data_IF_318635837175
#
_entry.id   IF_318635837175
#
_cell.length_a   1.000
_cell.length_b   1.000
_cell.length_c   1.000
_cell.angle_alpha   90.00
_cell.angle_beta   90.00
_cell.angle_gamma   90.00
#
_symmetry.space_group_name_H-M   'P 1'
#
loop_
_entity.id
_entity.type
_entity.pdbx_description
1 polymer ?
#
# COMPACT_ATOMS: atom_id res chain seq x y z
N UNK A 1 -4.23 -9.68 8.55
CA UNK A 1 -4.88 -8.23 7.50
C UNK A 1 -4.39 -8.11 6.79
N UNK A 2 -5.02 -7.90 5.76
CA UNK A 2 -4.85 -7.52 4.34
C UNK A 2 -4.64 -5.95 3.97
N UNK A 3 -3.32 -6.10 3.38
CA UNK A 3 -2.95 -4.53 3.00
C UNK A 3 -2.93 -4.59 1.65
N UNK A 4 -2.82 -3.05 0.70
CA UNK A 4 -2.72 -2.73 -0.63
C UNK A 4 -1.11 -1.96 -0.47
N UNK A 5 -0.26 -2.22 -1.45
CA UNK A 5 0.13 -0.98 -1.73
C UNK A 5 0.49 -0.59 -3.09
N UNK A 6 1.17 0.49 -3.65
CA UNK A 6 1.23 0.69 -4.93
C UNK A 6 2.88 0.80 -5.45
N UNK A 7 3.42 0.24 -6.53
CA UNK A 7 4.29 0.98 -6.70
C UNK A 7 4.78 1.54 -7.99
N UNK A 8 4.73 2.84 -7.58
CA UNK A 8 4.44 3.61 -8.51
C UNK A 8 6.09 4.60 -8.84
N UNK A 9 6.22 4.05 -10.12
CA UNK A 9 7.21 3.95 -10.53
C UNK A 9 7.81 5.14 -12.13
N UNK A 10 8.68 6.24 -11.41
CA UNK A 10 8.55 6.98 -12.89
C UNK A 10 10.25 7.35 -12.78
N UNK A 11 10.73 7.57 -13.67
CA UNK A 11 12.23 7.73 -14.44
C UNK A 11 13.51 6.46 -13.60
N UNK A 12 13.35 5.33 -13.37
CA UNK A 12 13.83 4.73 -12.40
C UNK A 12 14.01 4.84 -11.04
N UNK A 13 12.68 5.72 -10.61
CA UNK A 13 12.82 6.08 -8.90
C UNK A 13 11.43 5.33 -8.74
N UNK A 14 11.18 4.64 -7.18
CA UNK A 14 9.78 4.30 -6.78
C UNK A 14 9.39 5.53 -6.07
N UNK A 15 8.33 5.93 -6.05
CA UNK A 15 7.77 6.60 -4.74
C UNK A 15 7.25 5.37 -3.38
N UNK A 16 7.97 6.49 -2.41
CA UNK A 16 7.85 6.05 -0.82
C UNK A 16 6.86 6.85 0.06
N UNK A 17 5.96 6.31 0.93
CA UNK A 17 5.60 7.32 2.13
C UNK A 17 6.74 6.70 3.14
N UNK A 18 6.74 7.56 4.26
CA UNK A 18 7.29 7.72 5.76
C UNK A 18 6.78 7.62 6.61
N UNK A 19 6.19 6.74 7.43
CA UNK A 19 5.38 5.88 8.22
C UNK A 19 5.59 7.43 9.94
N UNK A 20 4.51 8.43 9.96
CA UNK A 20 4.47 9.05 10.74
C UNK A 20 4.71 8.18 12.59
N UNK A 21 5.44 8.98 13.38
CA UNK A 21 6.08 9.19 14.46
C UNK A 21 4.94 8.04 15.66
N UNK A 22 3.85 8.19 15.13
CA UNK A 22 2.56 7.82 15.57
C UNK A 22 1.98 6.27 15.22
N UNK A 23 2.39 5.77 14.71
CA UNK A 23 1.93 4.72 13.92
C UNK A 23 3.07 3.34 14.52
N UNK A 24 2.65 1.94 14.40
CA UNK A 24 3.39 1.34 14.01
C UNK A 24 4.25 1.56 13.42
N UNK A 25 5.27 0.65 13.53
CA UNK A 25 6.86 0.85 12.69
C UNK A 25 7.30 2.74 12.39
N UNK A 26 7.12 3.51 13.20
CA UNK A 26 7.35 4.51 13.23
C UNK A 26 8.57 4.97 12.47
N UNK A 27 8.76 6.01 11.34
CA UNK A 27 9.70 6.72 10.72
C UNK A 27 10.21 5.22 9.41
N UNK A 28 9.30 4.15 9.43
CA UNK A 28 10.07 3.19 8.44
C UNK A 28 9.40 3.99 6.86
N UNK A 29 9.69 3.02 5.60
CA UNK A 29 9.44 3.63 4.62
C UNK A 29 8.55 2.46 4.09
N UNK A 30 7.49 3.06 3.70
CA UNK A 30 6.10 1.72 2.82
C UNK A 30 5.91 2.51 1.30
N UNK A 31 5.41 1.11 0.95
CA UNK A 31 4.52 1.83 -0.72
C UNK A 31 3.65 2.21 0.07
N UNK A 32 2.75 3.61 -0.99
CA UNK A 32 1.64 4.30 -0.91
C UNK A 32 0.38 3.56 -1.16
N UNK A 33 -0.85 3.43 -0.42
CA UNK A 33 -1.45 2.52 -0.05
C UNK A 33 -1.78 2.25 1.55
N UNK A 34 -3.27 1.36 1.58
CA UNK A 34 -3.59 0.95 2.87
C UNK A 34 -4.26 -0.38 2.93
N UNK A 35 -5.16 -0.61 3.81
CA UNK A 35 -6.00 -1.20 4.23
C UNK A 35 -7.13 -1.90 3.48
N UNK A 36 -7.61 -3.25 3.51
CA UNK A 36 -8.72 -3.52 2.53
C UNK A 36 -9.17 -3.49 3.70
N UNK A 37 -10.62 -3.26 3.17
CA UNK A 37 -12.17 -2.55 3.82
C UNK A 37 -12.78 -4.30 3.06
N UNK A 38 -13.97 -4.22 4.19
CA UNK A 38 -14.86 -4.91 4.25
C UNK A 38 -15.60 -5.16 3.08
N UNK A 39 -15.31 -5.84 1.78
CA UNK A 39 -16.55 -5.89 0.34
C UNK A 39 -15.82 -4.82 -0.76
N UNK A 40 -14.81 -4.92 -0.40
CA UNK A 40 -13.68 -3.98 -1.86
C UNK A 40 -12.50 -5.44 -1.72
N UNK A 41 -12.67 -5.31 -3.18
CA UNK A 41 -11.17 -6.24 -3.47
C UNK A 41 -10.31 -5.43 -3.22
N UNK A 42 -8.47 -5.68 -3.55
CA UNK A 42 -7.38 -5.42 -3.34
C UNK A 42 -7.16 -3.50 -4.42
N UNK A 43 -8.12 -4.14 -5.44
CA UNK A 43 -7.78 -3.35 -6.34
C UNK A 43 -8.79 -2.00 -6.54
N UNK A 44 -9.88 -2.08 -5.99
CA UNK A 44 -10.54 -1.11 -5.55
C UNK A 44 -10.21 -0.23 -4.52
N UNK A 45 -9.88 -0.89 -3.07
CA UNK A 45 -9.05 -0.65 -2.34
C UNK A 45 -7.72 0.39 -2.30
N UNK A 46 -6.71 -0.10 -3.16
CA UNK A 46 -5.66 0.21 -3.51
C UNK A 46 -5.86 1.74 -4.62
N UNK A 47 -7.33 2.39 -4.95
CA UNK A 47 -7.27 3.43 -6.06
C UNK A 47 -8.18 3.95 -4.85
N UNK A 48 -8.90 3.57 -3.72
CA UNK A 48 -9.66 4.52 -2.88
C UNK A 48 -8.72 5.28 -2.05
N UNK A 49 -7.55 4.48 -1.19
CA UNK A 49 -6.40 4.53 -0.61
C UNK A 49 -5.66 5.89 -1.36
N UNK A 50 -5.38 5.27 -2.18
CA UNK A 50 -4.44 6.64 -3.21
C UNK A 50 -5.11 8.01 -3.48
N UNK A 51 -6.42 7.90 -3.64
CA UNK A 51 -7.14 9.08 -3.62
C UNK A 51 -7.38 10.13 -2.49
N UNK A 52 -7.42 9.13 -1.42
CA UNK A 52 -7.67 9.58 0.32
C UNK A 52 -6.27 10.52 0.49
N UNK A 53 -5.52 9.30 0.66
CA UNK A 53 -3.80 9.53 0.97
C UNK A 53 -3.31 10.72 0.53
N UNK A 54 -2.94 11.08 -1.17
CA UNK A 54 -2.37 11.74 -2.09
C UNK A 54 -3.41 12.22 -2.81
N UNK A 55 -4.45 11.76 -3.17
CA UNK A 55 -5.14 13.02 -4.19
C UNK A 55 -5.24 12.66 -5.69
N UNK A 56 -4.93 11.16 -5.85
CA UNK A 56 -4.40 10.85 -7.29
C UNK A 56 -5.23 9.37 -7.32
N UNK A 57 -6.07 9.39 -8.71
CA UNK A 57 -6.70 8.38 -9.44
C UNK A 57 -5.36 7.47 -10.22
N UNK A 58 -5.18 6.24 -9.90
CA UNK A 58 -4.29 5.51 -10.49
C UNK A 58 -5.00 4.51 -11.48
N UNK A 59 -4.50 4.13 -12.44
CA UNK A 59 -4.71 2.76 -13.24
C UNK A 59 -3.81 1.52 -12.34
N UNK A 60 -4.43 0.77 -11.43
CA UNK A 60 -3.83 -0.44 -10.77
C UNK A 60 -3.53 -1.65 -12.29
N UNK A 61 -2.06 -1.75 -12.55
CA UNK A 61 -1.52 -3.28 -13.27
C UNK A 61 -1.69 -4.06 -12.90
N UNK A 62 -0.76 -5.06 -12.90
CA UNK A 62 0.04 -6.01 -12.41
C UNK A 62 0.02 -6.27 -10.84
N UNK A 63 -0.38 -7.28 -10.11
CA UNK A 63 0.25 -7.47 -8.69
C UNK A 63 1.77 -8.01 -9.34
N UNK A 64 2.55 -7.65 -8.48
CA UNK A 64 4.17 -7.51 -8.95
C UNK A 64 4.80 -8.06 -7.29
N UNK A 65 4.10 -8.90 -6.46
CA UNK A 65 4.34 -9.79 -5.07
C UNK A 65 3.14 -9.69 -4.17
N UNK A 66 3.74 -10.49 -3.30
CA UNK A 66 2.96 -10.58 -2.38
C UNK A 66 4.22 -10.92 -1.06
N UNK A 67 3.65 -10.01 0.28
CA UNK A 67 4.56 -10.05 1.38
C UNK A 67 3.85 -10.49 2.92
N UNK A 68 4.44 -11.34 3.48
CA UNK A 68 3.96 -11.19 5.04
C UNK A 68 4.82 -11.18 6.09
N UNK A 69 4.42 -10.20 6.76
CA UNK A 69 5.08 -9.89 7.74
C UNK A 69 4.13 -9.52 9.51
N UNK A 70 4.96 -9.82 10.28
CA UNK A 70 4.52 -9.79 11.63
C UNK A 70 4.52 -8.62 12.17
N UNK A 71 3.71 -7.30 12.32
CA UNK A 71 3.82 -5.95 12.50
C UNK A 71 3.47 -5.95 14.34
N UNK A 72 4.01 -6.23 14.98
CA UNK A 72 3.71 -6.41 16.49
C UNK A 72 2.57 -8.22 16.75
N UNK A 73 1.36 -7.53 17.27
CA UNK A 73 0.89 -9.07 17.70
C UNK A 73 -0.27 -9.38 16.06
N UNK A 74 -0.38 -8.71 15.00
CA UNK A 74 -0.84 -8.89 13.91
C UNK A 74 0.23 -9.19 12.81
N UNK A 75 -0.34 -10.42 11.94
CA UNK A 75 -0.08 -10.68 10.68
C UNK A 75 -0.51 -10.13 9.84
N UNK A 76 0.06 -9.27 8.69
CA UNK A 76 -0.01 -8.67 7.68
C UNK A 76 0.04 -9.07 6.40
N UNK A 77 -0.56 -9.28 5.66
CA UNK A 77 -0.52 -9.92 4.26
C UNK A 77 -0.30 -8.55 3.14
N UNK A 78 0.72 -8.71 2.80
CA UNK A 78 0.70 -7.41 1.55
C UNK A 78 0.81 -7.58 0.12
N UNK A 79 -0.11 -7.03 -0.66
CA UNK A 79 -0.15 -7.14 -2.21
C UNK A 79 0.16 -5.89 -2.73
N UNK A 80 1.61 -6.08 -3.88
CA UNK A 80 2.05 -4.81 -4.24
C UNK A 80 1.84 -4.91 -5.70
N UNK A 81 0.98 -3.67 -5.83
CA UNK A 81 0.59 -3.51 -7.57
C UNK A 81 1.17 -2.45 -8.15
N UNK A 82 1.62 -2.34 -9.84
CA UNK A 82 2.12 -1.52 -10.27
C UNK A 82 0.97 -0.43 -10.78
N UNK A 83 1.57 0.43 -10.58
CA UNK A 83 0.42 1.66 -10.59
C UNK A 83 1.20 2.92 -11.60
#
# INVERSE_FOLDING_TARGET
MEVVGAAIVEAGRCLVARRSATMSSPHAWEFPGGKVEAGESPTEALVRELDEELGVTVKVDQLLGVGEAEAGRRRVRLEVYGA
#
